data_IF_996375213315
#
_entry.id   IF_996375213315
#
_cell.length_a   1.000
_cell.length_b   1.000
_cell.length_c   1.000
_cell.angle_alpha   90.00
_cell.angle_beta   90.00
_cell.angle_gamma   90.00
#
_symmetry.space_group_name_H-M   'P 1'
#
loop_
_entity.id
_entity.type
_entity.pdbx_description
1 polymer ?
#
# COMPACT_ATOMS: atom_id res chain seq x y z
N UNK A 1 15.39 5.17 -5.40
CA UNK A 1 15.01 3.86 -7.00
C UNK A 1 13.29 4.15 -6.90
N UNK A 2 13.19 4.71 -8.21
CA UNK A 2 11.80 4.42 -8.40
C UNK A 2 11.56 3.42 -9.06
N UNK A 3 10.32 2.78 -9.24
CA UNK A 3 9.84 1.48 -9.43
C UNK A 3 8.50 1.83 -10.24
N UNK A 4 8.05 1.09 -11.52
CA UNK A 4 6.83 1.26 -12.61
C UNK A 4 6.03 -0.24 -11.90
N UNK A 5 5.11 -0.09 -11.32
CA UNK A 5 3.69 -1.39 -10.85
C UNK A 5 2.65 -1.38 -12.14
N UNK A 6 2.09 -2.10 -12.29
CA UNK A 6 1.02 -2.39 -13.33
C UNK A 6 -0.44 -2.82 -11.58
N UNK A 7 -1.10 -1.99 -11.44
CA UNK A 7 -2.31 -2.54 -10.43
C UNK A 7 -2.98 -3.47 -10.83
N UNK A 8 -3.09 -4.93 -10.08
CA UNK A 8 -4.18 -5.94 -9.86
C UNK A 8 -4.76 -5.61 -9.57
N UNK A 9 -6.13 -6.29 -9.38
CA UNK A 9 -7.57 -6.10 -9.08
C UNK A 9 -8.27 -4.75 -8.37
N UNK A 10 -9.08 -5.24 -7.82
CA UNK A 10 -10.18 -3.55 -7.31
C UNK A 10 -10.52 -3.13 -5.94
N UNK A 11 -9.39 -3.75 -5.22
CA UNK A 11 -9.43 -3.60 -3.89
C UNK A 11 -9.24 -1.86 -3.29
N UNK A 12 -8.88 -1.12 -4.05
CA UNK A 12 -8.66 -0.05 -3.96
C UNK A 12 -9.49 1.17 -5.17
N UNK A 13 -10.65 0.19 -6.12
CA UNK A 13 -11.38 1.14 -6.85
C UNK A 13 -12.24 2.19 -5.98
N UNK A 14 -12.58 3.10 -5.99
CA UNK A 14 -11.85 4.03 -7.18
C UNK A 14 -11.04 4.67 -7.76
N UNK A 15 -9.97 4.60 -6.53
CA UNK A 15 -8.94 5.48 -6.44
C UNK A 15 -7.76 4.74 -7.37
N UNK A 16 -7.92 3.76 -7.66
CA UNK A 16 -7.13 2.92 -7.77
C UNK A 16 -7.52 1.89 -9.31
N UNK A 17 -7.77 1.86 -10.18
CA UNK A 17 -8.28 0.74 -11.49
C UNK A 17 -7.08 -0.41 -11.72
N UNK A 18 -8.04 -1.55 -12.26
CA UNK A 18 -7.15 -2.87 -12.46
C UNK A 18 -6.36 -2.12 -13.90
N UNK A 19 -5.16 -2.83 -13.71
CA UNK A 19 -4.75 -2.42 -15.17
C UNK A 19 -3.87 -0.74 -15.42
N UNK A 20 -4.33 -0.12 -14.10
CA UNK A 20 -3.99 1.29 -14.09
C UNK A 20 -2.16 1.22 -13.82
N UNK A 21 -1.55 2.28 -14.12
CA UNK A 21 0.21 2.34 -13.80
C UNK A 21 0.37 3.02 -13.11
N UNK A 22 1.71 2.89 -11.96
CA UNK A 22 2.01 3.66 -10.65
C UNK A 22 3.50 3.95 -10.61
N UNK A 23 3.63 4.97 -10.63
CA UNK A 23 4.94 5.16 -10.10
C UNK A 23 5.60 5.15 -8.72
N UNK A 24 6.92 4.39 -8.17
CA UNK A 24 6.58 4.00 -6.67
C UNK A 24 7.71 4.72 -6.06
N UNK A 25 8.14 5.50 -4.95
CA UNK A 25 9.39 5.00 -4.44
C UNK A 25 9.73 4.07 -3.59
N UNK A 26 10.82 3.25 -3.34
CA UNK A 26 11.02 2.84 -2.61
C UNK A 26 11.43 2.94 -1.34
N UNK A 27 10.94 2.44 -0.47
CA UNK A 27 10.97 3.09 1.07
C UNK A 27 12.32 2.91 1.63
N UNK A 28 13.15 3.72 2.25
CA UNK A 28 14.52 3.59 2.82
C UNK A 28 13.87 4.11 4.38
N UNK A 29 14.84 4.50 5.44
CA UNK A 29 14.70 4.54 6.46
C UNK A 29 14.23 6.02 7.02
N UNK A 30 14.35 6.98 6.36
CA UNK A 30 14.22 8.16 6.39
C UNK A 30 13.44 8.49 5.45
N UNK A 31 12.31 7.60 5.07
CA UNK A 31 10.93 7.47 4.13
C UNK A 31 9.67 8.38 5.20
N UNK A 32 9.37 9.52 4.88
CA UNK A 32 7.86 9.80 5.80
C UNK A 32 6.86 8.72 4.75
N UNK A 33 5.86 8.22 6.07
CA UNK A 33 4.82 7.64 5.45
C UNK A 33 3.34 8.24 6.31
N UNK A 34 2.81 8.66 5.95
CA UNK A 34 1.42 9.36 6.68
C UNK A 34 0.51 8.64 6.18
N UNK A 35 -1.04 9.11 7.33
CA UNK A 35 -2.05 8.25 6.89
C UNK A 35 -2.49 8.95 5.44
N UNK A 36 -3.22 8.47 4.58
CA UNK A 36 -3.92 8.89 2.88
C UNK A 36 -2.83 8.55 2.25
N UNK A 37 -1.46 7.74 1.94
CA UNK A 37 -0.49 7.69 1.34
C UNK A 37 -1.18 6.22 1.00
N UNK A 38 -0.52 6.46 -0.61
CA UNK A 38 -0.57 4.40 -0.59
C UNK A 38 0.58 3.71 -0.85
N UNK A 39 1.23 2.97 -0.52
CA UNK A 39 1.83 1.96 -0.24
C UNK A 39 1.72 0.80 -0.53
N UNK A 40 3.13 0.39 -0.78
CA UNK A 40 3.23 -1.52 -1.66
C UNK A 40 3.82 -1.71 -0.79
N UNK A 41 3.55 -3.61 0.03
CA UNK A 41 3.89 -4.17 1.18
C UNK A 41 3.93 -5.71 0.40
N UNK A 42 4.35 -6.68 1.18
CA UNK A 42 4.43 -7.79 0.86
C UNK A 42 3.89 -8.52 1.57
N UNK A 43 3.15 -9.83 2.03
CA UNK A 43 2.87 -10.88 2.92
C UNK A 43 2.51 -12.19 2.27
N UNK A 44 3.38 -12.92 3.07
CA UNK A 44 3.54 -13.95 2.75
C UNK A 44 2.30 -14.79 2.50
N UNK A 45 0.94 -14.64 2.66
CA UNK A 45 -0.17 -15.64 2.45
C UNK A 45 -0.53 -14.99 1.23
N UNK A 46 -0.18 -13.42 0.78
CA UNK A 46 -1.05 -12.82 0.41
C UNK A 46 -0.21 -12.12 -1.28
N UNK A 47 1.20 -12.17 -1.43
CA UNK A 47 2.42 -12.08 -2.06
C UNK A 47 2.57 -10.39 -2.21
N UNK A 48 2.42 -9.88 -3.10
CA UNK A 48 2.74 -8.54 -3.26
C UNK A 48 1.33 -7.51 -3.21
N UNK A 49 0.99 -6.65 -2.31
CA UNK A 49 0.14 -5.71 -2.17
C UNK A 49 0.21 -4.48 -2.16
N UNK A 50 -1.11 -3.35 -2.35
CA UNK A 50 -0.95 -2.18 -2.22
C UNK A 50 -2.28 -1.70 -1.61
N UNK A 51 -2.17 -0.75 -0.86
CA UNK A 51 -3.42 -0.34 -0.07
C UNK A 51 -2.88 1.11 0.53
N UNK A 52 -4.04 2.07 1.10
CA UNK A 52 -3.73 3.31 1.88
C UNK A 52 -3.88 2.77 3.02
N UNK A 53 -2.61 3.97 3.72
CA UNK A 53 -2.70 3.92 5.18
C UNK A 53 -3.80 4.84 6.14
N UNK A 54 -4.96 4.10 6.67
CA UNK A 54 -5.78 4.09 7.13
C UNK A 54 -5.62 5.38 8.58
N UNK A 55 -4.61 4.30 8.89
CA UNK A 55 -3.83 4.96 10.79
C UNK A 55 -2.75 4.76 10.75
N UNK A 56 -2.11 5.45 11.75
CA UNK A 56 -0.55 5.30 12.36
C UNK A 56 -1.12 5.01 13.92
N UNK A 57 -0.71 4.14 14.43
CA UNK A 57 -0.27 4.06 15.96
C UNK A 57 1.15 3.73 16.06
N UNK A 58 2.04 4.40 16.84
CA UNK A 58 3.19 4.27 17.61
C UNK A 58 3.95 3.66 16.09
N UNK A 59 4.39 2.58 16.11
CA UNK A 59 5.48 1.82 14.80
C UNK A 59 4.41 0.68 14.02
N UNK A 60 3.27 0.89 14.12
CA UNK A 60 2.14 -0.04 13.31
C UNK A 60 1.62 0.63 12.12
N UNK A 61 1.69 0.63 11.18
CA UNK A 61 0.52 1.31 9.94
C UNK A 61 -0.55 0.47 9.62
N UNK A 62 -1.61 0.90 9.65
CA UNK A 62 -2.96 -0.05 9.50
C UNK A 62 -2.92 0.41 7.96
N UNK A 63 -3.40 -0.45 7.23
CA UNK A 63 -3.51 -0.08 5.28
C UNK A 63 -4.77 -0.49 5.80
N UNK A 64 -6.15 -0.11 4.56
CA UNK A 64 -6.94 -0.50 4.19
C UNK A 64 -7.17 -0.34 2.64
N UNK A 65 -8.19 -1.30 1.72
CA UNK A 65 -8.71 -1.50 0.68
C UNK A 65 -9.97 -0.11 1.08
N UNK A 66 -10.38 0.26 -0.38
CA UNK A 66 -11.90 0.77 -0.17
C UNK A 66 -13.04 -0.18 -0.66
N UNK A 67 -12.56 -1.25 -1.34
CA UNK A 67 -13.45 -2.26 -1.20
C UNK A 67 -13.84 -3.14 0.15
N UNK A 68 -14.63 -3.37 0.61
CA UNK A 68 -15.17 -3.56 1.93
C UNK A 68 -14.79 -5.46 2.41
N UNK A 69 -14.43 -6.23 0.65
CA UNK A 69 -14.14 -7.39 0.81
C UNK A 69 -12.53 -6.84 0.38
N UNK A 70 -12.15 -6.14 0.46
CA UNK A 70 -10.70 -5.98 0.92
C UNK A 70 -10.02 -6.58 1.86
N UNK A 71 -9.07 -7.97 1.08
CA UNK A 71 -7.33 -8.18 1.96
C UNK A 71 -7.08 -7.08 2.60
N UNK A 72 -6.52 -6.42 4.07
CA UNK A 72 -6.32 -5.49 4.40
C UNK A 72 -5.70 -5.47 5.61
N UNK A 73 -5.10 -4.53 6.70
CA UNK A 73 -5.57 -4.78 8.22
C UNK A 73 -6.09 -5.41 9.08
N UNK A 74 -7.69 -5.17 8.51
CA UNK A 74 -8.64 -5.93 9.32
C UNK A 74 -8.61 -7.04 9.37
N UNK A 75 -7.72 -7.85 8.16
CA UNK A 75 -7.67 -9.52 8.41
C UNK A 75 -6.26 -9.76 8.81
N UNK A 76 -5.04 -9.07 8.69
CA UNK A 76 -3.91 -9.01 8.93
C UNK A 76 -3.19 -8.13 10.51
N UNK A 77 -4.06 -7.53 10.21
CA UNK A 77 -3.27 -6.21 11.50
C UNK A 77 -2.31 -5.12 10.86
N UNK A 78 -1.71 -3.97 11.56
CA UNK A 78 -1.13 -3.27 11.32
C UNK A 78 0.27 -3.50 10.40
N UNK A 79 0.94 -2.91 9.72
CA UNK A 79 2.17 -3.61 8.96
C UNK A 79 3.52 -2.42 9.60
N UNK A 80 4.44 -3.13 10.20
CA UNK A 80 5.93 -2.70 10.87
C UNK A 80 6.23 -2.05 9.34
N UNK A 81 7.13 -0.47 9.73
CA UNK A 81 8.24 0.09 8.77
C UNK A 81 8.71 -0.93 7.75
N UNK A 82 9.52 -2.36 7.85
CA UNK A 82 9.96 -2.72 7.24
C UNK A 82 9.38 -3.55 6.12
N UNK A 83 7.90 -4.10 6.46
CA UNK A 83 7.01 -4.74 5.52
C UNK A 83 7.01 -3.39 4.11
N UNK A 84 6.88 -2.53 4.32
CA UNK A 84 6.65 -1.39 3.46
C UNK A 84 7.58 -1.00 2.36
N UNK A 85 7.96 -1.26 1.25
CA UNK A 85 8.50 -1.59 0.30
C UNK A 85 8.66 -0.57 -0.40
N UNK A 86 7.33 0.20 -0.94
CA UNK A 86 7.43 1.53 -1.93
C UNK A 86 6.21 2.33 -1.21
N UNK A 87 6.22 3.35 -1.90
CA UNK A 87 5.44 4.30 -1.85
C UNK A 87 4.80 5.05 -2.88
N UNK A 88 3.63 5.02 -3.35
CA UNK A 88 3.04 6.09 -4.38
C UNK A 88 3.44 6.91 -4.98
N UNK A 89 3.77 7.61 -5.79
CA UNK A 89 3.81 9.09 -6.14
C UNK A 89 3.33 9.43 -7.19
N UNK A 90 3.13 8.82 -8.21
CA UNK A 90 1.91 9.49 -9.08
C UNK A 90 1.56 8.24 -9.90
N UNK A 91 0.26 8.01 -10.56
CA UNK A 91 -0.72 7.37 -10.80
C UNK A 91 -1.13 7.82 -12.11
N UNK A 92 -0.92 6.88 -13.32
CA UNK A 92 -1.44 7.37 -14.85
C UNK A 92 -2.48 6.08 -15.53
#
# INVERSE_FOLDING_TARGET
MLQLFKISGDSLYPYYKDGQRVICRKVFKNTRIKVNDTVVFEKESYGMMIKRVSSIDKNSYFVEGTNPMSIDSRNFGGLKFNEIKYKVLFKF
#
